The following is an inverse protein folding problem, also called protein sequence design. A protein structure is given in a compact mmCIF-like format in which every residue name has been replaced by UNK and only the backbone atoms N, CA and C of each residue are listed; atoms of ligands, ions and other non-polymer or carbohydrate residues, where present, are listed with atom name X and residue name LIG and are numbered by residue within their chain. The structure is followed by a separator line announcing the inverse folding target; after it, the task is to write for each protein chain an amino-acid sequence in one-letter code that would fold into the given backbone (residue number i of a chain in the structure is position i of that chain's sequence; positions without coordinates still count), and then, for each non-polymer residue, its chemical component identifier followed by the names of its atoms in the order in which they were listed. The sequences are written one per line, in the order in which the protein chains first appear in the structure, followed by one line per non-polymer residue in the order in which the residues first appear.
data_IF_837327916917
#
_entry.id   IF_837327916917
#
_cell.length_a   1.000
_cell.length_b   1.000
_cell.length_c   1.000
_cell.angle_alpha   90.00
_cell.angle_beta   90.00
_cell.angle_gamma   90.00
#
_symmetry.space_group_name_H-M   'P 1'
#
loop_
_entity.id
_entity.type
_entity.pdbx_description
1 polymer ?
#
# COMPACT_ATOMS: atom_id res chain seq x y z
N UNK A 1 -2.54 -39.04 -8.68
CA UNK A 1 -1.36 -38.20 -8.30
C UNK A 1 -1.13 -37.02 -9.62
N UNK A 2 -2.29 -35.94 -8.99
CA UNK A 2 -1.79 -34.41 -7.96
C UNK A 2 -0.75 -34.07 -7.99
N UNK A 3 -1.15 -32.95 -8.43
CA UNK A 3 -1.93 -31.43 -8.20
C UNK A 3 -1.82 -30.45 -9.47
N UNK A 4 -3.02 -29.92 -10.17
CA UNK A 4 -3.48 -28.37 -10.27
C UNK A 4 -2.92 -27.40 -9.61
N UNK A 5 -2.19 -26.54 -9.96
CA UNK A 5 -1.86 -25.28 -9.45
C UNK A 5 -2.67 -24.45 -9.56
N UNK A 6 -3.90 -24.19 -9.00
CA UNK A 6 -4.64 -23.30 -9.27
C UNK A 6 -4.44 -22.26 -8.15
N UNK A 7 -3.47 -20.87 -8.77
CA UNK A 7 -3.78 -19.89 -7.83
C UNK A 7 -5.06 -19.47 -8.41
N UNK A 8 -5.99 -19.58 -7.86
CA UNK A 8 -6.91 -18.79 -7.87
C UNK A 8 -7.08 -18.01 -6.40
N UNK A 9 -6.67 -16.79 -6.43
CA UNK A 9 -6.64 -15.68 -5.12
C UNK A 9 -7.87 -15.43 -5.43
N UNK A 10 -8.11 -15.71 -3.68
CA UNK A 10 -9.93 -15.68 -3.30
C UNK A 10 -10.07 -14.18 -3.63
N UNK A 11 -11.21 -14.50 -4.52
CA UNK A 11 -12.15 -13.17 -4.19
C UNK A 11 -12.89 -13.06 -2.87
N UNK A 12 -12.03 -11.92 -2.21
CA UNK A 12 -12.60 -11.75 -0.88
C UNK A 12 -13.29 -10.53 -0.80
N UNK A 13 -14.73 -11.13 -0.35
CA UNK A 13 -16.24 -10.51 0.00
C UNK A 13 -15.84 -8.92 0.43
N UNK A 14 -17.03 -8.04 0.30
CA UNK A 14 -17.08 -6.56 -0.30
C UNK A 14 -16.75 -5.81 0.79
N UNK A 15 -16.22 -4.30 0.30
CA UNK A 15 -16.09 -3.04 1.21
C UNK A 15 -15.02 -2.85 2.32
N UNK A 16 -13.79 -2.88 1.60
CA UNK A 16 -12.61 -1.84 2.31
C UNK A 16 -12.34 -1.89 0.62
N UNK A 17 -11.91 -0.42 0.68
CA UNK A 17 -10.93 -0.05 -0.22
C UNK A 17 -9.99 -1.02 -0.53
N UNK A 18 -10.00 -1.64 -1.80
CA UNK A 18 -8.89 -2.72 -2.29
C UNK A 18 -7.57 -1.95 -2.53
N UNK A 19 -6.68 -1.51 -1.15
CA UNK A 19 -5.09 -1.14 -1.69
C UNK A 19 -4.64 -2.14 -2.88
N UNK A 20 -4.75 -1.90 -3.67
CA UNK A 20 -3.64 -2.72 -5.04
C UNK A 20 -2.04 -1.88 -4.98
N UNK A 21 -1.43 -2.82 -4.84
CA UNK A 21 0.14 -2.40 -4.85
C UNK A 21 0.94 -2.87 -6.45
N UNK A 22 1.82 -1.91 -6.56
CA UNK A 22 2.54 -1.44 -7.76
C UNK A 22 4.15 -1.62 -7.72
N UNK A 23 4.62 -2.61 -8.15
CA UNK A 23 6.44 -2.55 -7.40
C UNK A 23 7.05 -1.61 -9.13
N UNK A 24 7.84 -0.53 -8.54
CA UNK A 24 9.11 0.04 -9.52
C UNK A 24 10.06 -0.10 -8.99
N UNK A 25 10.81 0.28 -9.95
CA UNK A 25 12.44 0.13 -10.04
C UNK A 25 13.17 -0.90 -9.31
N UNK A 26 12.82 -2.16 -9.38
CA UNK A 26 13.21 -3.47 -9.36
C UNK A 26 12.81 -3.91 -7.63
N UNK A 27 11.79 -3.42 -7.11
CA UNK A 27 11.52 -3.52 -5.76
C UNK A 27 11.83 -2.47 -5.02
N UNK A 28 12.30 -1.29 -5.40
CA UNK A 28 12.98 -0.51 -4.45
C UNK A 28 11.80 0.84 -3.85
N UNK A 29 10.86 0.73 -4.86
CA UNK A 29 9.69 1.13 -4.32
C UNK A 29 7.98 0.48 -4.76
N UNK A 30 7.49 0.53 -3.40
CA UNK A 30 6.17 0.18 -3.88
C UNK A 30 5.31 1.20 -3.20
N UNK A 31 4.38 1.19 -4.59
CA UNK A 31 2.97 2.69 -4.61
C UNK A 31 1.46 1.93 -4.33
N UNK A 32 0.81 1.93 -3.21
CA UNK A 32 0.13 2.28 -2.85
C UNK A 32 -1.25 2.59 -3.79
N UNK A 33 -1.95 2.09 -4.39
CA UNK A 33 -3.19 3.12 -5.31
C UNK A 33 -4.39 2.68 -4.38
N UNK A 34 -5.92 3.52 -4.45
CA UNK A 34 -6.99 3.00 -3.87
C UNK A 34 -7.84 3.39 -5.28
N UNK A 35 -8.01 2.53 -5.97
CA UNK A 35 -8.88 2.36 -6.73
C UNK A 35 -7.90 2.42 -8.16
N UNK A 36 -7.71 3.60 -8.98
CA UNK A 36 -6.41 3.94 -9.62
C UNK A 36 -5.90 5.00 -9.14
N UNK A 37 -5.68 5.28 -8.01
CA UNK A 37 -5.51 6.79 -7.05
C UNK A 37 -3.97 6.58 -6.34
N UNK A 38 -2.81 6.81 -6.98
CA UNK A 38 -1.84 6.40 -6.34
C UNK A 38 -1.75 8.02 -4.95
N UNK A 39 -2.08 6.92 -3.68
CA UNK A 39 -2.40 7.22 -2.35
C UNK A 39 -0.76 7.72 -1.35
N UNK A 40 0.09 6.75 -1.23
CA UNK A 40 1.15 6.30 -0.99
C UNK A 40 2.39 5.83 -1.74
N UNK A 41 3.44 5.57 -1.24
CA UNK A 41 4.96 5.25 -1.57
C UNK A 41 5.72 5.00 -0.61
N UNK A 42 5.78 3.58 -0.51
CA UNK A 42 7.34 2.81 0.33
C UNK A 42 7.98 2.76 -0.53
N UNK A 43 9.63 3.46 0.07
CA UNK A 43 10.49 3.43 -0.51
C UNK A 43 11.79 2.79 0.55
N UNK A 44 12.95 2.09 -0.30
CA UNK A 44 13.90 1.03 0.78
C UNK A 44 13.83 -0.06 0.55
N UNK A 45 14.59 -1.05 1.45
CA UNK A 45 15.57 -0.28 2.29
C UNK A 45 16.67 0.46 2.13
N UNK A 46 16.44 1.71 2.62
CA UNK A 46 17.44 2.71 2.64
C UNK A 46 18.83 2.60 3.48
N UNK A 47 20.07 2.71 3.43
CA UNK A 47 21.53 2.57 4.18
C UNK A 47 21.31 2.41 5.82
N UNK A 48 20.32 2.67 6.49
CA UNK A 48 20.19 2.71 7.74
C UNK A 48 19.05 1.60 7.86
N UNK A 49 18.70 0.98 6.55
CA UNK A 49 17.58 -0.41 7.16
C UNK A 49 16.48 0.27 7.26
N UNK A 50 15.80 1.40 7.12
CA UNK A 50 14.90 1.86 7.24
C UNK A 50 13.90 1.63 5.88
N UNK A 51 12.64 2.09 5.70
CA UNK A 51 11.69 2.22 4.76
C UNK A 51 11.10 3.19 5.14
N UNK A 52 10.91 4.78 4.46
CA UNK A 52 10.25 5.73 4.23
C UNK A 52 9.08 5.40 3.47
N UNK A 53 7.77 5.34 4.01
CA UNK A 53 6.40 5.82 3.54
C UNK A 53 6.80 7.01 3.54
N UNK A 54 5.56 7.74 2.41
CA UNK A 54 5.36 8.71 2.09
C UNK A 54 4.01 8.85 1.34
N UNK A 55 2.89 9.29 2.13
CA UNK A 55 1.83 10.05 1.85
C UNK A 55 1.58 11.26 1.04
N UNK A 56 0.90 10.50 -0.33
CA UNK A 56 0.42 11.91 -1.12
C UNK A 56 -0.71 12.87 -0.31
N UNK A 57 -0.52 13.86 -0.88
CA UNK A 57 -1.68 14.96 -0.75
C UNK A 57 -2.71 14.51 -2.33
N UNK A 58 -3.84 13.78 -2.01
CA UNK A 58 -5.02 13.43 -2.17
C UNK A 58 -5.61 14.19 -2.50
N UNK A 59 -6.43 15.15 -3.34
CA UNK A 59 -7.21 15.81 -2.92
C UNK A 59 -8.67 15.85 -2.81
N UNK A 60 -9.14 14.46 -3.40
CA UNK A 60 -10.23 13.87 -2.80
C UNK A 60 -10.11 13.27 -1.39
N UNK A 61 -8.92 12.98 -1.17
CA UNK A 61 -8.65 12.42 0.05
C UNK A 61 -8.46 13.10 1.18
N UNK A 62 -8.31 14.42 1.35
CA UNK A 62 -8.13 15.39 2.06
C UNK A 62 -7.01 14.95 3.24
N UNK A 63 -6.41 14.37 2.03
CA UNK A 63 -4.72 13.96 3.63
C UNK A 63 -4.13 14.72 2.84
N UNK A 64 -3.73 15.20 4.51
CA UNK A 64 -2.32 15.93 4.23
C UNK A 64 -0.86 15.26 4.16
N UNK A 65 -0.35 15.92 3.04
CA UNK A 65 1.06 14.77 2.68
C UNK A 65 1.98 14.74 3.73
N UNK A 66 2.39 13.68 4.38
CA UNK A 66 2.96 13.20 5.70
C UNK A 66 4.24 11.81 5.01
N UNK A 67 5.37 12.19 5.95
CA UNK A 67 6.48 11.26 5.71
C UNK A 67 6.57 10.97 7.02
N UNK A 68 6.33 8.74 6.97
CA UNK A 68 7.03 7.92 7.88
C UNK A 68 8.04 6.99 7.52
N UNK A 69 8.75 7.15 9.02
CA UNK A 69 9.68 5.43 9.31
C UNK A 69 9.60 4.82 9.62
N UNK A 70 9.82 2.89 8.76
CA UNK A 70 9.43 1.86 9.49
C UNK A 70 10.56 1.34 9.33
N UNK A 71 10.71 0.13 10.33
CA UNK A 71 11.97 -0.69 10.68
C UNK A 71 11.77 -1.67 9.64
N UNK A 72 10.57 -2.25 8.88
CA UNK A 72 9.94 -3.04 7.90
C UNK A 72 8.99 -2.63 7.04
N UNK A 73 9.35 -3.17 5.78
CA UNK A 73 8.62 -3.08 4.66
C UNK A 73 6.92 -3.88 5.05
N UNK A 74 6.79 -4.64 5.78
CA UNK A 74 5.20 -4.95 6.39
C UNK A 74 4.38 -4.02 7.62
N UNK A 75 5.21 -3.37 8.31
CA UNK A 75 4.93 -2.60 9.09
C UNK A 75 4.41 -1.20 8.55
N UNK A 76 5.58 -0.56 7.27
CA UNK A 76 4.97 0.56 6.27
C UNK A 76 3.70 -0.12 5.87
N UNK A 77 3.64 -1.16 5.32
CA UNK A 77 2.14 -1.56 4.05
C UNK A 77 1.16 -1.72 5.15
N UNK A 78 1.05 -2.16 6.53
CA UNK A 78 0.28 -2.31 7.50
C UNK A 78 -0.90 -0.62 7.94
N UNK A 79 0.49 0.16 7.63
CA UNK A 79 0.00 1.51 8.09
C UNK A 79 -0.34 1.76 7.16
N UNK A 80 -0.16 1.59 5.68
CA UNK A 80 -1.17 2.42 4.67
C UNK A 80 -2.56 1.49 4.43
N UNK A 81 -2.72 0.68 4.96
CA UNK A 81 -3.78 -0.34 5.30
C UNK A 81 -4.73 -0.03 6.06
N UNK A 82 -4.19 0.58 7.17
CA UNK A 82 -5.14 0.91 8.58
C UNK A 82 -5.46 2.70 7.88
N UNK A 83 -4.68 3.55 7.25
CA UNK A 83 -4.86 4.59 6.30
C UNK A 83 -6.18 4.31 5.80
N UNK A 84 -6.21 3.34 4.77
CA UNK A 84 -7.08 3.07 3.38
C UNK A 84 -8.26 3.25 3.80
N UNK A 85 -8.20 2.34 5.40
CA UNK A 85 -10.02 1.69 5.61
C UNK A 85 -10.56 2.81 6.27
N UNK A 86 -9.85 4.01 6.90
CA UNK A 86 -10.19 5.34 7.07
C UNK A 86 -10.78 6.09 5.70
N UNK A 87 -10.14 6.20 4.72
CA UNK A 87 -10.53 6.83 4.06
C UNK A 87 -11.57 6.07 2.84
N UNK A 88 -11.64 5.27 2.88
CA UNK A 88 -12.31 4.18 2.41
C UNK A 88 -14.32 4.79 3.25
N UNK A 89 -13.67 4.79 4.30
CA UNK A 89 -15.03 5.54 5.00
C UNK A 89 -15.70 6.87 4.75
N UNK A 90 -14.60 7.60 4.00
CA UNK A 90 -15.14 8.95 4.06
C UNK A 90 -14.92 9.39 2.60
N UNK A 91 -15.27 8.84 1.78
CA UNK A 91 -16.02 8.87 -0.08
C UNK A 91 -16.80 7.95 -0.04
#
# INVERSE_FOLDING_TARGET
MGSIFSFGSRKTDASMSAIDWESRYDGALSVALVGHIPVAGISGPWPDGNYALTFWSVRELEVAPSMEFHASMDTARRRVEEMAGQIALRM
#
